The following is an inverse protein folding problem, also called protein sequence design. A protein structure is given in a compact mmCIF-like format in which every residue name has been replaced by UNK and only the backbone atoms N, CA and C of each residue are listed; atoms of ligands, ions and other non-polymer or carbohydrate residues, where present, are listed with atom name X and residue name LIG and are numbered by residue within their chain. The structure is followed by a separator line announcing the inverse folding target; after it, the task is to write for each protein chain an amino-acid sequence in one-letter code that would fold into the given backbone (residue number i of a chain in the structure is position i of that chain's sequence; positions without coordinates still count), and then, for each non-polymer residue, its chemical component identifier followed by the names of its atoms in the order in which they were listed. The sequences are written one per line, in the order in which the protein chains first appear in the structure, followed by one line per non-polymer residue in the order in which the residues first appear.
data_IF_933866056697
#
_entry.id   IF_933866056697
#
_cell.length_a   1.000
_cell.length_b   1.000
_cell.length_c   1.000
_cell.angle_alpha   90.00
_cell.angle_beta   90.00
_cell.angle_gamma   90.00
#
_symmetry.space_group_name_H-M   'P 1'
#
loop_
_entity.id
_entity.type
_entity.pdbx_description
1 polymer ?
#
# COMPACT_ATOMS: atom_id res chain seq x y z
N UNK A 1 -5.46 -1.56 9.34
CA UNK A 1 -4.70 -0.27 8.76
C UNK A 1 -4.63 0.00 7.18
N UNK A 2 -4.40 -0.75 5.88
CA UNK A 2 -4.45 -0.49 4.58
C UNK A 2 -5.50 -0.22 4.10
N UNK A 3 -7.31 -0.27 4.96
CA UNK A 3 -8.77 0.28 4.04
C UNK A 3 -8.39 1.38 5.10
N UNK A 4 -7.71 1.87 6.35
CA UNK A 4 -7.78 3.28 6.38
C UNK A 4 -7.05 4.16 5.92
N UNK A 5 -5.68 3.44 5.55
CA UNK A 5 -4.98 4.19 4.59
C UNK A 5 -5.86 4.79 3.11
N UNK A 6 -5.95 3.40 2.70
CA UNK A 6 -6.81 3.85 1.47
C UNK A 6 -7.89 4.82 1.64
N UNK A 7 -8.73 4.52 2.52
CA UNK A 7 -10.13 5.90 2.83
C UNK A 7 -9.02 7.63 3.18
N UNK A 8 -8.00 7.76 4.02
CA UNK A 8 -7.63 8.41 4.24
C UNK A 8 -6.11 9.20 2.79
N UNK A 9 -6.42 8.47 2.03
CA UNK A 9 -5.91 8.95 0.90
C UNK A 9 -6.84 9.11 -0.12
N UNK A 10 -8.29 9.04 0.00
CA UNK A 10 -9.30 9.13 -0.91
C UNK A 10 -8.91 8.13 -2.10
N UNK A 11 -9.00 7.24 -1.75
CA UNK A 11 -8.66 5.77 -2.32
C UNK A 11 -9.84 4.91 -2.11
N UNK A 12 -10.47 4.38 -2.98
CA UNK A 12 -11.83 3.55 -3.19
C UNK A 12 -11.38 2.03 -2.99
N UNK A 13 -11.55 1.59 -1.45
CA UNK A 13 -11.51 0.03 -1.37
C UNK A 13 -12.57 -0.92 -1.90
N UNK A 14 -12.56 -2.10 -3.22
CA UNK A 14 -13.49 -2.55 -3.63
C UNK A 14 -13.48 -3.95 -2.54
N UNK A 15 -13.40 -4.13 -1.67
CA UNK A 15 -13.61 -5.41 -1.04
C UNK A 15 -12.82 -5.71 0.65
N UNK A 16 -13.13 -6.18 1.17
CA UNK A 16 -12.43 -6.37 2.76
C UNK A 16 -10.58 -6.71 2.32
N UNK A 17 -10.02 -6.88 2.94
CA UNK A 17 -9.12 -7.09 2.74
C UNK A 17 -8.76 -8.64 2.83
N UNK A 18 -8.27 -9.38 1.52
CA UNK A 18 -7.80 -10.42 1.39
C UNK A 18 -6.53 -11.08 2.63
N UNK A 19 -6.62 -11.88 3.90
CA UNK A 19 -5.36 -11.97 4.61
C UNK A 19 -5.08 -13.76 4.91
N UNK A 20 -3.89 -13.68 4.53
CA UNK A 20 -3.20 -14.99 4.73
C UNK A 20 -1.89 -14.92 5.94
N UNK A 21 -2.41 -15.81 7.35
CA UNK A 21 -1.19 -15.97 8.00
C UNK A 21 -0.58 -16.99 7.97
N UNK A 22 0.37 -16.77 8.07
CA UNK A 22 1.81 -17.99 8.17
C UNK A 22 1.50 -18.86 9.33
N UNK A 23 2.10 -19.96 9.08
CA UNK A 23 2.45 -21.04 10.17
C UNK A 23 3.76 -20.04 11.20
N UNK A 24 3.43 -19.75 12.69
CA UNK A 24 4.26 -19.36 13.10
C UNK A 24 4.27 -17.55 13.48
N UNK A 25 5.04 -16.99 12.28
CA UNK A 25 4.62 -15.45 12.46
C UNK A 25 4.46 -15.09 11.43
N UNK A 26 3.98 -13.57 10.94
CA UNK A 26 4.07 -13.13 9.54
C UNK A 26 2.45 -13.23 9.16
N UNK A 27 2.24 -12.21 8.15
CA UNK A 27 0.99 -12.68 7.38
C UNK A 27 1.24 -11.56 5.93
N UNK A 28 0.39 -12.09 4.87
CA UNK A 28 0.45 -11.27 3.88
C UNK A 28 -0.96 -11.08 4.00
N UNK A 29 -1.23 -9.72 3.15
CA UNK A 29 -3.04 -8.95 3.15
C UNK A 29 -2.44 -8.12 1.89
N UNK A 30 -3.67 -8.28 1.45
CA UNK A 30 -4.21 -7.71 -0.07
C UNK A 30 -5.44 -7.07 -0.09
N UNK A 31 -5.29 -5.92 -0.44
CA UNK A 31 -6.16 -4.83 -0.80
C UNK A 31 -6.74 -4.48 -1.62
N UNK A 32 -7.58 -4.73 -2.94
CA UNK A 32 -8.12 -4.29 -4.71
C UNK A 32 -8.64 -2.79 -3.96
N UNK A 33 -8.03 -2.18 -4.44
CA UNK A 33 -8.68 -0.52 -5.32
C UNK A 33 -9.52 -0.28 -6.28
N UNK A 34 -10.17 0.77 -6.59
CA UNK A 34 -10.10 1.20 -7.86
C UNK A 34 -8.64 0.95 -8.89
N UNK A 35 -8.97 0.19 -9.65
CA UNK A 35 -7.96 0.50 -11.20
C UNK A 35 -6.55 -0.26 -10.75
N UNK A 36 -6.61 -0.60 -9.05
CA UNK A 36 -5.13 -1.19 -8.69
C UNK A 36 -5.57 -1.85 -7.25
N UNK A 37 -4.25 -1.59 -5.86
CA UNK A 37 -4.32 -2.54 -5.23
C UNK A 37 -3.55 -1.88 -3.97
N UNK A 38 -3.55 -2.47 -2.89
CA UNK A 38 -2.56 -2.42 -1.79
C UNK A 38 -1.99 -3.64 -1.50
N UNK A 39 -0.69 -3.80 -1.26
CA UNK A 39 -0.43 -5.31 -0.66
C UNK A 39 0.53 -5.03 0.73
N UNK A 40 0.50 -6.00 1.79
CA UNK A 40 1.93 -5.69 3.00
C UNK A 40 2.35 -7.32 2.99
N UNK A 41 3.34 -7.24 3.62
CA UNK A 41 4.09 -8.94 3.66
C UNK A 41 4.97 -8.34 4.83
N UNK A 42 4.66 -8.91 6.18
CA UNK A 42 5.20 -8.43 7.20
C UNK A 42 5.85 -9.95 7.85
N UNK A 43 7.27 -9.85 7.91
CA UNK A 43 8.51 -10.62 8.80
C UNK A 43 8.97 -10.27 10.39
N UNK A 44 7.93 -10.38 11.18
CA UNK A 44 8.64 -9.87 12.76
C UNK A 44 9.05 -10.15 13.22
N UNK A 45 10.29 -11.64 12.45
CA UNK A 45 11.70 -11.89 13.31
C UNK A 45 12.58 -10.80 12.60
N UNK A 46 12.50 -10.04 12.35
CA UNK A 46 13.15 -9.22 10.93
C UNK A 46 12.68 -7.69 11.75
N UNK A 47 11.32 -7.43 12.43
CA UNK A 47 11.02 -6.04 12.29
C UNK A 47 10.39 -5.12 11.20
N UNK A 48 10.19 -6.25 10.13
CA UNK A 48 10.03 -5.99 8.72
C UNK A 48 8.49 -6.16 8.30
N UNK A 49 8.31 -4.94 7.01
CA UNK A 49 7.45 -5.21 6.75
C UNK A 49 7.77 -4.65 5.38
N UNK A 50 7.13 -5.31 4.07
CA UNK A 50 7.68 -4.55 2.64
C UNK A 50 5.94 -4.15 2.38
N UNK A 51 5.81 -2.81 1.67
CA UNK A 51 4.32 -2.82 1.63
C UNK A 51 4.06 -2.21 0.11
N UNK A 52 3.18 -2.46 -0.71
CA UNK A 52 3.04 -1.78 -2.33
C UNK A 52 1.84 -1.07 -2.02
N UNK A 53 1.96 0.19 -2.57
CA UNK A 53 0.78 1.00 -2.29
C UNK A 53 0.88 1.54 -3.93
N UNK A 54 0.01 0.71 -4.92
CA UNK A 54 -0.20 0.98 -6.44
C UNK A 54 -1.44 1.95 -6.54
N UNK A 55 -1.58 2.85 -7.00
CA UNK A 55 -2.57 3.93 -7.53
C UNK A 55 -2.59 4.25 -8.92
N UNK A 56 -3.65 4.58 -9.48
CA UNK A 56 -4.42 5.34 -10.82
C UNK A 56 -4.28 7.17 -10.75
N UNK A 57 -4.18 7.64 -8.93
CA UNK A 57 -4.55 8.55 -8.84
C UNK A 57 -2.87 9.32 -8.83
N UNK A 58 -3.42 10.69 -8.76
CA UNK A 58 -1.85 11.28 -8.35
C UNK A 58 -0.88 10.92 -6.95
N UNK A 59 0.29 10.81 -7.28
CA UNK A 59 1.28 11.00 -6.76
C UNK A 59 1.45 10.95 -5.10
N UNK A 60 0.51 12.56 -4.82
CA UNK A 60 0.41 12.64 -3.27
C UNK A 60 -0.64 11.68 -2.71
N UNK A 61 -1.68 11.17 -3.66
CA UNK A 61 -2.54 10.42 -2.52
C UNK A 61 -2.31 9.04 -2.22
N UNK A 62 -0.76 8.54 -2.85
CA UNK A 62 0.09 7.18 -2.89
C UNK A 62 0.94 8.07 -1.32
N UNK A 63 1.59 8.91 -1.62
CA UNK A 63 2.01 9.48 -0.29
C UNK A 63 1.18 9.86 0.89
N UNK A 64 0.42 10.32 0.85
CA UNK A 64 -0.70 10.37 2.04
C UNK A 64 -0.96 8.82 2.30
N UNK A 65 -1.33 7.71 2.19
CA UNK A 65 -1.39 6.37 2.22
C UNK A 65 -0.26 6.17 2.81
N UNK A 66 0.63 5.92 2.12
CA UNK A 66 2.02 5.89 2.85
C UNK A 66 2.20 6.14 4.41
N UNK A 67 2.50 7.80 4.65
CA UNK A 67 2.43 8.33 5.73
C UNK A 67 1.41 7.83 6.95
N UNK A 68 0.21 7.80 6.15
CA UNK A 68 -1.13 7.06 7.22
C UNK A 68 -0.44 5.87 7.89
N UNK A 69 0.47 4.75 7.30
CA UNK A 69 0.53 3.66 7.38
C UNK A 69 1.59 3.79 8.58
N UNK A 70 2.94 4.80 7.93
CA UNK A 70 3.98 4.28 8.90
C UNK A 70 3.12 5.30 10.16
N UNK A 71 2.54 6.26 10.13
CA UNK A 71 1.83 6.98 11.83
C UNK A 71 1.69 5.63 12.13
N UNK A 72 1.12 4.88 11.60
CA UNK A 72 0.09 3.67 12.53
C UNK A 72 0.49 2.21 12.68
N UNK A 73 2.08 1.80 12.20
CA UNK A 73 3.21 1.02 12.30
C UNK A 73 4.32 1.34 12.80
N UNK A 74 4.71 2.65 12.74
CA UNK A 74 5.96 3.08 13.64
C UNK A 74 6.63 2.53 13.70
N UNK A 75 7.39 2.38 12.36
CA UNK A 75 8.53 1.90 12.55
C UNK A 75 9.81 2.76 12.41
N UNK A 76 10.94 1.81 12.75
CA UNK A 76 12.40 3.22 12.91
C UNK A 76 12.93 3.65 11.91
N UNK A 77 12.82 3.00 10.73
CA UNK A 77 13.20 3.63 9.52
C UNK A 77 12.35 3.21 8.35
N UNK A 78 12.03 4.07 7.35
CA UNK A 78 11.17 3.85 6.18
C UNK A 78 12.18 4.35 5.32
N UNK A 79 11.99 2.93 4.17
CA UNK A 79 12.51 3.31 2.91
C UNK A 79 11.20 3.27 1.48
N UNK A 80 11.52 4.10 0.34
CA UNK A 80 10.28 4.11 -0.34
C UNK A 80 10.88 4.58 -1.90
N UNK A 81 10.35 4.00 -3.00
CA UNK A 81 10.71 3.93 -3.94
C UNK A 81 9.58 4.51 -4.43
N UNK A 82 9.41 5.47 -5.92
CA UNK A 82 8.20 6.08 -6.09
C UNK A 82 8.41 5.33 -7.73
N UNK A 83 7.67 4.65 -8.04
CA UNK A 83 7.58 4.47 -9.62
C UNK A 83 6.32 4.26 -10.14
N UNK A 84 6.60 5.46 -11.46
CA UNK A 84 5.71 5.96 -12.19
C UNK A 84 5.24 4.61 -12.96
N UNK A 85 3.86 4.58 -13.42
CA UNK A 85 3.81 2.80 -14.49
C UNK A 85 2.75 3.59 -15.49
N UNK A 86 2.54 2.97 -16.63
CA UNK A 86 1.85 3.34 -17.65
C UNK A 86 1.96 4.51 -18.35
N UNK A 87 3.29 4.94 -18.83
CA UNK A 87 3.34 5.43 -20.13
C UNK A 87 2.94 5.29 -21.42
N UNK A 88 1.95 6.18 -21.88
CA UNK A 88 1.30 6.33 -22.99
C UNK A 88 2.12 6.95 -24.13
N UNK A 89 3.07 6.03 -25.00
CA UNK A 89 3.66 7.32 -26.14
C UNK A 89 2.56 7.70 -26.87
N UNK A 90 2.32 9.24 -27.09
CA UNK A 90 1.67 9.98 -27.96
C UNK A 90 0.09 10.34 -27.39
N UNK A 91 -0.44 11.01 -26.06
CA UNK A 91 -1.47 12.03 -25.79
C UNK A 91 -1.86 12.39 -24.13
N UNK A 92 -1.82 13.86 -24.24
CA UNK A 92 -2.41 14.45 -24.64
C UNK A 92 -2.90 15.25 -23.98
N UNK A 93 -2.61 16.84 -24.24
CA UNK A 93 -3.19 17.41 -23.25
C UNK A 93 -4.24 18.29 -23.97
#
# INVERSE_FOLDING_TARGET
ILTGAAVAATLHPLAEPAVYRYPGQGLTVFLPIRESHFAIHTYPEHGYASVDIVSCALAERATRARDFMVDRLGPDRVETDLVYRGFLEGGGD
#
